data_IF_159875049222
#
_entry.id   IF_159875049222
#
_cell.length_a   1.000
_cell.length_b   1.000
_cell.length_c   1.000
_cell.angle_alpha   90.00
_cell.angle_beta   90.00
_cell.angle_gamma   90.00
#
_symmetry.space_group_name_H-M   'P 1'
#
loop_
_entity.id
_entity.type
_entity.pdbx_description
1 polymer ?
#
# COMPACT_ATOMS: atom_id res chain seq x y z
N UNK A 1 -55.59 -28.29 -6.01
CA UNK A 1 -53.91 -28.17 -5.30
C UNK A 1 -52.97 -28.91 -6.18
N UNK A 2 -52.76 -29.19 -7.15
CA UNK A 2 -51.94 -29.78 -8.13
C UNK A 2 -51.75 -28.90 -8.79
N UNK A 3 -51.84 -27.62 -9.19
CA UNK A 3 -51.65 -26.49 -10.49
C UNK A 3 -51.25 -25.12 -9.64
N UNK A 4 -50.97 -25.75 -7.92
CA UNK A 4 -49.97 -24.40 -7.46
C UNK A 4 -48.40 -25.27 -7.37
N UNK A 5 -48.54 -26.64 -7.15
CA UNK A 5 -46.72 -27.24 -7.15
C UNK A 5 -46.40 -26.86 -7.94
N UNK A 6 -46.96 -26.86 -9.47
CA UNK A 6 -46.66 -26.78 -10.86
C UNK A 6 -46.10 -25.87 -11.35
N UNK A 7 -46.42 -24.68 -10.76
CA UNK A 7 -45.82 -23.48 -10.80
C UNK A 7 -44.81 -23.10 -10.19
N UNK A 8 -45.11 -23.54 -8.66
CA UNK A 8 -43.70 -23.78 -7.81
C UNK A 8 -42.26 -24.46 -8.06
N UNK A 9 -42.62 -25.30 -9.19
CA UNK A 9 -41.36 -26.00 -9.14
C UNK A 9 -40.61 -25.13 -11.11
N UNK A 10 -41.59 -24.30 -11.73
CA UNK A 10 -41.06 -24.06 -12.86
C UNK A 10 -40.14 -23.12 -12.25
N UNK A 11 -40.98 -22.13 -11.45
CA UNK A 11 -40.07 -20.88 -10.75
C UNK A 11 -38.74 -21.18 -10.15
N UNK A 12 -38.54 -22.59 -9.38
CA UNK A 12 -37.57 -22.92 -9.35
C UNK A 12 -36.06 -23.58 -10.17
N UNK A 13 -36.89 -23.50 -11.40
CA UNK A 13 -36.39 -24.36 -12.38
C UNK A 13 -35.19 -23.30 -13.53
N UNK A 14 -35.90 -21.60 -12.89
CA UNK A 14 -35.47 -20.65 -14.36
C UNK A 14 -34.39 -20.20 -13.31
N UNK A 15 -34.13 -20.36 -11.74
CA UNK A 15 -33.12 -19.74 -11.52
C UNK A 15 -31.89 -20.50 -11.03
N UNK A 16 -31.67 -21.29 -12.00
CA UNK A 16 -30.27 -22.33 -12.42
C UNK A 16 -30.02 -21.30 -13.83
N UNK A 17 -29.50 -20.08 -13.19
CA UNK A 17 -28.44 -18.88 -14.21
C UNK A 17 -27.01 -20.14 -14.32
N UNK A 18 -26.90 -20.28 -15.30
CA UNK A 18 -25.55 -21.09 -15.58
C UNK A 18 -24.52 -19.86 -15.30
N UNK A 19 -23.95 -20.35 -14.52
CA UNK A 19 -22.59 -19.97 -13.75
C UNK A 19 -21.72 -19.85 -15.26
N UNK A 20 -22.08 -19.34 -16.55
CA UNK A 20 -20.75 -18.80 -17.30
C UNK A 20 -19.95 -18.12 -16.39
N UNK A 21 -18.34 -18.84 -16.82
CA UNK A 21 -17.37 -18.46 -16.36
C UNK A 21 -17.51 -16.48 -17.41
N UNK A 22 -17.92 -15.86 -16.64
CA UNK A 22 -17.65 -14.57 -17.72
C UNK A 22 -16.57 -14.01 -17.78
N UNK A 23 -16.27 -14.46 -19.06
CA UNK A 23 -14.98 -13.92 -19.43
C UNK A 23 -15.03 -12.32 -19.78
N UNK A 24 -14.20 -11.34 -19.18
CA UNK A 24 -14.28 -9.74 -19.87
C UNK A 24 -12.83 -9.68 -20.54
N UNK A 25 -13.04 -8.71 -21.49
CA UNK A 25 -11.90 -8.07 -21.94
C UNK A 25 -12.00 -6.65 -20.74
N UNK A 26 -10.45 -6.87 -20.84
CA UNK A 26 -10.22 -5.79 -19.62
C UNK A 26 -8.97 -4.88 -20.51
N UNK A 27 -9.07 -3.27 -20.15
CA UNK A 27 -7.99 -2.62 -20.66
C UNK A 27 -7.14 -2.65 -19.24
N UNK A 28 -5.72 -1.81 -19.73
CA UNK A 28 -5.13 -1.13 -18.17
C UNK A 28 -5.44 0.07 -17.91
N UNK A 29 -6.55 0.79 -18.42
CA UNK A 29 -7.00 2.02 -17.80
C UNK A 29 -7.85 1.80 -17.15
N UNK A 30 -8.80 0.82 -17.46
CA UNK A 30 -9.98 -0.04 -17.14
C UNK A 30 -9.69 -0.54 -15.93
N UNK A 31 -8.54 -1.55 -15.83
CA UNK A 31 -7.75 -2.07 -14.22
C UNK A 31 -7.62 -1.24 -13.21
N UNK A 32 -7.20 -0.25 -13.39
CA UNK A 32 -6.86 1.16 -12.57
C UNK A 32 -8.02 1.70 -12.01
N UNK A 33 -8.81 2.14 -13.22
CA UNK A 33 -10.18 2.85 -12.77
C UNK A 33 -11.08 1.85 -11.52
N UNK A 34 -10.87 0.37 -11.94
CA UNK A 34 -11.16 -0.49 -11.11
C UNK A 34 -10.88 -0.45 -9.73
N UNK A 35 -9.19 -0.60 -9.73
CA UNK A 35 -8.25 -0.70 -8.84
C UNK A 35 -8.61 0.59 -7.95
N UNK A 36 -8.74 1.84 -8.40
CA UNK A 36 -8.82 3.08 -7.56
C UNK A 36 -10.08 3.06 -6.79
N UNK A 37 -10.98 2.72 -7.38
CA UNK A 37 -12.72 2.27 -6.78
C UNK A 37 -12.80 1.14 -5.68
N UNK A 38 -12.37 0.00 -5.73
CA UNK A 38 -12.38 -1.35 -4.82
C UNK A 38 -11.54 -1.61 -4.39
N UNK A 39 -10.30 -1.48 -4.51
CA UNK A 39 -9.02 -1.81 -4.39
C UNK A 39 -9.21 -1.32 -2.54
N UNK A 40 -9.37 -2.34 -1.46
CA UNK A 40 -9.07 -2.42 -0.29
C UNK A 40 -7.67 -1.94 0.56
N UNK A 41 -6.31 -1.43 0.07
CA UNK A 41 -5.34 -1.29 0.20
C UNK A 41 -5.72 0.76 0.26
N UNK A 42 -6.39 0.90 -0.70
CA UNK A 42 -6.29 2.37 -1.00
C UNK A 42 -7.26 2.75 0.08
N UNK A 43 -8.53 2.02 0.00
CA UNK A 43 -9.48 2.20 0.63
C UNK A 43 -8.74 2.72 2.48
N UNK A 44 -7.71 1.50 2.80
CA UNK A 44 -7.37 1.55 3.84
C UNK A 44 -6.24 3.35 4.09
N UNK A 45 -5.52 3.75 3.15
CA UNK A 45 -5.30 4.68 2.83
C UNK A 45 -6.12 6.19 3.00
N UNK A 46 -6.80 6.07 2.92
CA UNK A 46 -8.54 6.83 2.66
C UNK A 46 -9.19 7.14 3.73
N UNK A 47 -8.97 6.32 4.62
CA UNK A 47 -9.59 6.30 5.85
C UNK A 47 -8.63 6.97 6.96
N UNK A 48 -7.10 6.69 6.67
CA UNK A 48 -6.14 7.04 6.86
C UNK A 48 -5.98 8.47 7.23
N UNK A 49 -6.40 9.31 5.17
CA UNK A 49 -6.71 10.44 5.17
C UNK A 49 -8.03 10.89 6.38
N UNK A 50 -8.57 10.43 6.53
CA UNK A 50 -9.93 10.98 7.00
C UNK A 50 -9.99 10.77 8.48
N UNK A 51 -8.87 9.95 8.86
CA UNK A 51 -8.69 10.30 10.04
C UNK A 51 -7.44 10.92 10.99
N UNK A 52 -6.76 11.74 10.16
CA UNK A 52 -6.10 12.68 9.70
C UNK A 52 -6.32 14.11 9.78
N UNK A 53 -7.47 14.41 8.87
CA UNK A 53 -8.27 15.37 8.97
C UNK A 53 -9.45 15.51 10.60
N UNK A 54 -9.72 14.68 11.10
CA UNK A 54 -10.28 14.53 12.01
C UNK A 54 -9.29 15.18 13.37
N UNK A 55 -7.82 14.62 13.24
CA UNK A 55 -7.10 14.93 13.94
C UNK A 55 -6.91 16.63 14.17
N UNK A 56 -6.97 17.00 12.99
CA UNK A 56 -6.99 18.92 12.85
C UNK A 56 -8.41 19.23 13.61
N UNK A 57 -9.37 18.57 13.22
CA UNK A 57 -10.55 19.04 14.69
C UNK A 57 -9.65 19.27 15.74
N UNK A 58 -9.69 17.71 16.23
CA UNK A 58 -9.61 17.74 17.80
C UNK A 58 -8.49 18.62 17.82
N UNK A 59 -7.28 18.49 17.10
CA UNK A 59 -5.96 19.64 17.69
C UNK A 59 -6.73 21.13 17.76
N UNK A 60 -7.65 21.69 16.69
CA UNK A 60 -7.80 22.68 17.12
C UNK A 60 -9.19 22.93 18.21
N UNK A 61 -9.57 22.20 19.01
CA UNK A 61 -10.32 21.59 20.32
C UNK A 61 -9.14 22.82 21.59
N UNK A 62 -7.95 22.35 20.83
CA UNK A 62 -7.03 23.25 22.28
C UNK A 62 -7.27 24.61 22.46
N UNK A 63 -7.96 25.19 21.53
CA UNK A 63 -8.43 26.43 21.80
C UNK A 63 -9.97 26.89 22.16
N UNK A 64 -10.31 25.94 22.59
CA UNK A 64 -11.45 26.29 23.66
C UNK A 64 -11.46 25.76 25.06
N UNK A 65 -12.09 26.63 26.12
CA UNK A 65 -11.72 26.39 27.33
C UNK A 65 -12.50 25.23 27.85
N UNK A 66 -11.15 24.97 28.66
CA UNK A 66 -11.65 23.78 29.25
C UNK A 66 -12.40 24.06 30.34
N UNK A 67 -13.12 23.26 30.50
CA UNK A 67 -14.65 23.03 31.45
C UNK A 67 -14.63 22.15 32.59
N UNK A 68 -14.28 21.77 33.68
CA UNK A 68 -14.25 20.69 34.67
C UNK A 68 -15.33 21.10 35.76
N UNK A 69 -15.89 19.93 36.25
CA UNK A 69 -16.66 19.49 37.70
C UNK A 69 -16.28 18.68 38.67
N UNK A 70 -16.04 18.85 39.43
CA UNK A 70 -15.57 17.76 40.96
C UNK A 70 -16.75 17.84 41.81
N UNK A 71 -16.84 16.71 41.89
CA UNK A 71 -17.50 16.24 43.39
C UNK A 71 -16.81 15.28 43.99
N UNK A 72 -16.56 15.89 45.44
CA UNK A 72 -16.07 14.78 46.60
C UNK A 72 -16.56 15.03 47.69
N UNK A 73 -16.85 13.98 48.39
CA UNK A 73 -17.20 13.36 49.54
C UNK A 73 -16.86 12.97 50.34
N UNK A 74 -16.25 13.33 51.69
CA UNK A 74 -15.21 12.48 52.28
C UNK A 74 -15.68 12.49 54.25
N UNK A 75 -15.32 11.48 54.53
CA UNK A 75 -15.39 11.28 56.17
C UNK A 75 -13.85 12.00 56.70
N UNK A 76 -14.26 12.69 57.60
CA UNK A 76 -13.38 13.42 58.49
C UNK A 76 -13.28 12.97 60.01
N UNK A 77 -11.87 12.47 60.22
CA UNK A 77 -11.32 11.55 61.63
C UNK A 77 -11.78 12.83 61.88
N UNK A 78 -11.71 12.64 63.49
CA UNK A 78 -10.64 14.18 64.42
C UNK A 78 -9.71 14.11 64.37
N UNK A 79 -9.83 15.66 64.62
CA UNK A 79 -8.08 15.87 64.88
C UNK A 79 -7.84 15.67 65.85
N UNK A 80 -5.68 15.51 66.06
CA UNK A 80 -5.53 15.72 67.18
C UNK A 80 -4.26 17.02 67.53
N UNK A 81 -4.62 17.47 67.95
CA UNK A 81 -3.06 18.88 68.14
C UNK A 81 -2.27 18.51 68.93
N UNK A 82 -1.40 18.75 68.76
CA UNK A 82 0.06 18.32 69.62
C UNK A 82 1.08 19.54 69.93
N UNK A 83 1.94 19.78 71.28
CA UNK A 83 3.03 20.47 70.77
C UNK A 83 3.96 20.08 69.92
N UNK A 84 5.00 20.84 69.75
CA UNK A 84 5.86 20.49 68.45
C UNK A 84 7.04 19.56 69.05
N UNK A 85 7.19 18.95 70.18
CA UNK A 85 7.51 18.14 70.79
C UNK A 85 6.78 16.71 70.86
N UNK A 86 5.69 16.78 70.64
CA UNK A 86 4.54 16.05 70.19
C UNK A 86 3.64 15.76 72.11
N UNK A 87 3.98 16.45 73.33
CA UNK A 87 3.46 16.86 73.63
C UNK A 87 1.86 17.27 74.23
N UNK A 88 1.33 17.31 75.47
CA UNK A 88 -0.06 17.98 75.47
C UNK A 88 -1.37 17.69 74.48
N UNK A 89 -1.19 16.50 73.82
CA UNK A 89 -2.23 16.03 73.01
C UNK A 89 -3.48 16.71 73.44
N UNK A 90 -4.16 17.33 72.41
CA UNK A 90 -5.61 17.89 72.86
C UNK A 90 -6.73 17.15 71.60
N UNK A 91 -7.48 16.42 71.73
CA UNK A 91 -8.70 15.79 70.86
C UNK A 91 -9.36 17.32 70.36
N UNK A 92 -9.59 17.45 68.97
CA UNK A 92 -10.70 18.00 68.47
C UNK A 92 -11.70 17.71 67.59
N UNK A 93 -12.89 17.35 68.22
CA UNK A 93 -13.94 16.99 67.70
C UNK A 93 -14.11 17.51 66.59
N UNK A 94 -14.61 17.04 65.03
CA UNK A 94 -14.68 17.52 64.14
C UNK A 94 -15.73 17.26 63.39
N UNK A 95 -16.47 18.08 62.20
CA UNK A 95 -17.38 17.70 61.56
C UNK A 95 -16.88 16.23 60.70
N UNK A 96 -17.63 15.10 60.77
CA UNK A 96 -17.24 13.94 60.01
C UNK A 96 -17.68 13.91 58.47
N UNK A 97 -18.58 14.53 58.09
CA UNK A 97 -19.19 14.62 56.88
C UNK A 97 -18.35 16.19 56.14
N UNK A 98 -17.50 15.88 55.36
CA UNK A 98 -16.90 16.62 54.21
C UNK A 98 -17.63 16.75 52.79
N UNK A 99 -17.58 17.66 52.25
CA UNK A 99 -18.33 17.90 50.97
C UNK A 99 -17.69 18.72 50.34
N UNK A 100 -17.19 19.11 48.56
CA UNK A 100 -16.35 19.53 47.83
C UNK A 100 -16.81 19.73 46.34
N UNK A 101 -17.49 21.02 46.02
CA UNK A 101 -18.19 20.88 45.13
C UNK A 101 -17.43 22.00 43.59
N UNK A 102 -16.67 21.76 42.71
CA UNK A 102 -16.00 22.79 42.34
C UNK A 102 -16.66 22.98 40.58
N UNK A 103 -16.68 23.81 40.19
CA UNK A 103 -16.58 24.12 39.08
C UNK A 103 -15.66 25.12 38.17
N UNK A 104 -14.89 24.68 37.70
CA UNK A 104 -13.94 25.51 37.01
C UNK A 104 -13.61 25.36 35.88
N UNK A 105 -13.53 26.58 35.21
CA UNK A 105 -13.04 26.85 33.63
C UNK A 105 -11.93 27.62 33.50
N UNK A 106 -10.73 27.63 32.37
CA UNK A 106 -10.06 27.83 31.95
C UNK A 106 -9.67 27.64 30.35
N UNK A 107 -9.47 29.23 30.05
CA UNK A 107 -8.94 29.76 28.46
C UNK A 107 -7.56 30.01 28.28
N UNK A 108 -7.16 28.55 27.86
CA UNK A 108 -5.68 29.14 27.25
C UNK A 108 -5.75 30.71 26.36
N UNK A 109 -5.22 31.81 26.78
CA UNK A 109 -5.28 32.71 25.41
C UNK A 109 -3.34 32.78 25.11
N UNK A 110 -2.60 32.11 25.77
CA UNK A 110 -1.24 32.24 24.86
C UNK A 110 -0.62 30.98 25.23
N UNK A 111 0.31 30.37 24.28
CA UNK A 111 0.73 28.71 25.01
C UNK A 111 2.43 29.15 24.73
N UNK A 112 2.90 30.38 24.07
CA UNK A 112 4.20 30.55 23.51
C UNK A 112 4.28 30.26 21.73
N UNK A 113 2.81 30.00 21.72
CA UNK A 113 2.60 29.19 19.99
C UNK A 113 2.50 27.92 20.17
N UNK A 114 2.55 27.56 21.37
CA UNK A 114 2.29 25.90 21.30
C UNK A 114 1.36 25.02 20.48
N UNK A 115 0.22 25.63 20.88
CA UNK A 115 -1.43 25.50 20.21
C UNK A 115 -1.47 25.37 18.71
N UNK A 116 -0.60 26.22 18.05
CA UNK A 116 -0.66 26.41 16.56
C UNK A 116 0.45 25.90 15.32
N UNK A 117 1.28 25.46 16.50
CA UNK A 117 2.60 24.59 16.39
C UNK A 117 1.90 23.45 16.00
N UNK A 118 1.29 22.37 17.25
CA UNK A 118 0.30 21.76 17.17
C UNK A 118 -0.35 21.64 16.14
N UNK A 119 -1.87 22.01 16.14
CA UNK A 119 -2.78 22.22 14.98
C UNK A 119 -1.94 22.34 13.49
N UNK A 120 -0.20 23.09 13.32
CA UNK A 120 -0.04 22.90 12.22
C UNK A 120 0.94 21.42 11.67
N UNK A 121 0.92 20.71 13.37
CA UNK A 121 2.02 19.62 13.38
C UNK A 121 0.48 18.24 12.83
N UNK A 122 -0.73 18.63 12.72
CA UNK A 122 -1.74 17.96 13.01
C UNK A 122 -2.08 17.87 10.92
N UNK A 123 -1.58 19.49 10.55
CA UNK A 123 -1.91 19.08 9.52
C UNK A 123 -0.81 18.77 8.58
N UNK A 124 0.58 18.39 8.60
CA UNK A 124 1.32 18.31 8.37
C UNK A 124 1.63 16.38 8.27
N UNK A 125 0.46 16.37 9.22
CA UNK A 125 0.38 14.60 9.09
C UNK A 125 -0.73 14.41 8.60
N UNK A 126 -1.77 15.26 7.83
CA UNK A 126 -2.85 15.23 6.96
C UNK A 126 -2.46 14.97 5.73
N UNK A 127 -1.14 15.81 5.33
CA UNK A 127 -0.22 15.80 4.19
C UNK A 127 0.75 14.94 4.03
N UNK A 128 1.25 14.43 4.77
CA UNK A 128 1.91 12.64 4.97
C UNK A 128 0.84 11.62 4.64
N UNK A 129 -0.42 11.10 5.32
CA UNK A 129 -0.85 10.73 4.82
C UNK A 129 -1.43 10.73 3.26
N UNK A 130 -1.88 11.91 2.84
CA UNK A 130 -1.61 12.12 1.14
C UNK A 130 -1.14 11.64 0.44
N UNK A 131 0.27 12.03 0.90
CA UNK A 131 1.60 11.64 -0.23
C UNK A 131 1.70 9.86 0.14
N UNK A 132 1.32 9.10 0.85
CA UNK A 132 1.79 8.23 1.58
C UNK A 132 0.38 7.20 0.41
N UNK A 133 -1.18 8.32 0.30
CA UNK A 133 -1.74 7.48 -0.15
C UNK A 133 -1.31 7.51 -1.78
N UNK A 134 -0.70 8.78 -1.77
CA UNK A 134 -0.49 8.95 -3.36
C UNK A 134 0.66 7.68 -4.20
N UNK A 135 1.82 7.49 -3.26
CA UNK A 135 2.53 6.70 -3.36
C UNK A 135 2.15 5.14 -3.48
N UNK A 136 0.93 4.94 -2.58
CA UNK A 136 0.78 3.35 -2.42
C UNK A 136 -0.07 3.36 -3.73
N UNK A 137 -0.90 4.27 -4.12
CA UNK A 137 -1.60 4.51 -5.55
C UNK A 137 -0.63 4.03 -6.68
N UNK A 138 0.73 4.47 -6.62
CA UNK A 138 1.70 4.22 -7.76
C UNK A 138 1.87 2.55 -7.96
N UNK A 139 2.23 2.04 -6.43
CA UNK A 139 2.81 0.74 -6.12
C UNK A 139 1.86 0.05 -6.73
N UNK A 140 0.33 -0.05 -6.43
CA UNK A 140 -0.80 -0.91 -6.68
C UNK A 140 -0.38 -0.94 -7.77
N UNK A 141 -0.95 0.43 -8.67
CA UNK A 141 -1.21 -0.03 -9.87
C UNK A 141 0.18 -0.26 -10.81
N UNK A 142 1.39 -0.78 -10.62
CA UNK A 142 2.74 -1.01 -10.87
C UNK A 142 2.46 -2.69 -10.75
N UNK A 143 1.89 -2.96 -9.47
CA UNK A 143 2.14 -4.29 -9.04
C UNK A 143 0.41 -4.87 -10.16
N UNK A 144 -0.31 -4.46 -10.14
CA UNK A 144 -1.72 -4.36 -11.38
C UNK A 144 -0.95 -4.84 -12.57
N UNK A 145 -0.14 -3.76 -13.22
CA UNK A 145 0.11 -3.58 -14.41
C UNK A 145 1.27 -5.19 -14.37
N UNK A 146 1.97 -5.68 -13.51
CA UNK A 146 2.41 -6.75 -13.50
C UNK A 146 1.90 -8.00 -13.44
N UNK A 147 0.47 -7.92 -12.72
CA UNK A 147 -0.09 -9.02 -12.60
C UNK A 147 -1.27 -9.10 -14.36
N UNK A 148 -1.24 -8.33 -14.95
CA UNK A 148 -1.77 -7.72 -15.99
C UNK A 148 -1.03 -8.43 -17.66
N UNK A 149 0.65 -7.77 -17.16
CA UNK A 149 1.07 -8.35 -18.15
C UNK A 149 1.99 -9.78 -18.12
N UNK A 150 1.42 -10.09 -17.22
CA UNK A 150 1.73 -11.99 -16.64
C UNK A 150 0.59 -12.55 -16.87
N UNK A 151 -0.55 -11.97 -16.91
CA UNK A 151 -1.55 -12.87 -17.63
C UNK A 151 -0.99 -13.08 -19.15
N UNK A 152 -1.35 -11.54 -20.13
CA UNK A 152 -0.81 -11.69 -20.88
C UNK A 152 0.14 -13.00 -21.69
N UNK A 153 0.93 -12.89 -21.06
CA UNK A 153 2.83 -13.95 -20.81
C UNK A 153 1.90 -14.85 -21.09
N UNK A 154 1.52 -15.59 -20.17
CA UNK A 154 0.98 -16.58 -19.99
C UNK A 154 0.41 -17.09 -20.67
N UNK A 155 -1.13 -16.71 -21.28
CA UNK A 155 -1.79 -16.74 -22.10
C UNK A 155 -1.10 -17.12 -23.72
N UNK A 156 -0.54 -16.45 -23.87
CA UNK A 156 0.75 -16.55 -24.99
C UNK A 156 1.25 -17.92 -24.94
N UNK A 157 2.02 -17.92 -23.85
CA UNK A 157 2.39 -19.63 -23.47
C UNK A 157 1.92 -20.51 -23.63
N UNK A 158 0.66 -20.47 -23.40
CA UNK A 158 -0.78 -21.44 -23.48
C UNK A 158 -0.79 -22.05 -24.51
N UNK A 159 -0.91 -21.01 -25.38
CA UNK A 159 -1.63 -21.01 -26.52
C UNK A 159 -0.01 -22.13 -27.63
N UNK A 160 0.70 -21.41 -27.61
CA UNK A 160 2.33 -22.26 -27.97
C UNK A 160 2.36 -23.76 -27.64
N UNK A 161 2.14 -23.59 -26.23
CA UNK A 161 2.11 -25.39 -25.61
C UNK A 161 0.82 -26.25 -26.38
N UNK A 162 -0.34 -25.74 -26.77
CA UNK A 162 -1.29 -26.13 -27.18
C UNK A 162 -0.60 -26.29 -29.11
N UNK A 163 -0.43 -25.23 -29.36
CA UNK A 163 0.24 -25.43 -30.79
C UNK A 163 1.39 -26.81 -31.16
N UNK A 164 2.12 -26.60 -29.74
CA UNK A 164 3.62 -27.62 -29.95
C UNK A 164 2.84 -29.73 -29.83
N UNK A 165 1.50 -29.00 -28.79
CA UNK A 165 1.41 -30.65 -28.69
C UNK A 165 0.84 -31.19 -29.95
N UNK A 166 -0.33 -30.40 -30.00
CA UNK A 166 -0.78 -31.33 -31.49
C UNK A 166 0.20 -30.97 -32.92
N UNK A 167 1.19 -30.49 -33.02
CA UNK A 167 2.43 -30.66 -33.63
C UNK A 167 2.83 -32.05 -33.39
N UNK A 168 3.01 -32.54 -31.99
CA UNK A 168 3.67 -33.36 -31.54
C UNK A 168 3.08 -34.60 -31.56
N UNK A 169 1.49 -34.73 -31.58
CA UNK A 169 0.55 -35.84 -31.17
C UNK A 169 0.78 -36.15 -33.06
N UNK A 170 0.30 -35.15 -34.18
CA UNK A 170 0.74 -35.54 -35.27
C UNK A 170 2.04 -36.29 -36.02
N UNK A 171 3.38 -36.00 -35.40
CA UNK A 171 4.80 -36.71 -35.45
C UNK A 171 4.60 -38.19 -35.10
N UNK A 172 3.62 -38.23 -33.22
CA UNK A 172 3.47 -39.03 -32.97
C UNK A 172 2.72 -40.32 -34.01
N UNK A 173 1.84 -39.65 -34.30
CA UNK A 173 0.52 -40.50 -35.78
C UNK A 173 1.51 -40.68 -36.80
N UNK A 174 2.46 -40.06 -37.27
CA UNK A 174 3.00 -40.34 -38.64
C UNK A 174 4.38 -41.40 -38.38
N UNK A 175 4.73 -41.21 -37.22
CA UNK A 175 6.22 -42.45 -36.93
C UNK A 175 5.40 -43.59 -36.32
N UNK A 176 4.28 -43.59 -35.46
CA UNK A 176 3.59 -45.27 -35.21
C UNK A 176 2.96 -45.79 -36.73
N UNK A 177 2.65 -44.60 -38.18
CA UNK A 177 2.48 -45.57 -39.35
C UNK A 177 3.53 -46.09 -40.28
N UNK A 178 5.30 -45.07 -39.87
CA UNK A 178 6.03 -45.43 -40.65
C UNK A 178 6.91 -46.73 -39.34
N UNK A 179 6.66 -46.84 -38.35
CA UNK A 179 7.34 -48.47 -37.56
C UNK A 179 6.13 -49.57 -38.18
N UNK A 180 5.31 -49.29 -38.12
CA UNK A 180 4.07 -50.47 -39.39
C UNK A 180 4.75 -51.27 -40.31
N UNK A 181 5.79 -49.86 -41.17
CA UNK A 181 6.20 -50.13 -42.44
C UNK A 181 7.63 -50.72 -42.18
N UNK A 182 7.79 -50.77 -40.88
CA UNK A 182 9.33 -51.08 -40.56
C UNK A 182 10.50 -49.94 -40.83
N UNK A 183 10.36 -48.77 -41.29
CA UNK A 183 11.09 -47.14 -41.56
C UNK A 183 11.50 -46.47 -40.38
N UNK A 184 10.85 -46.48 -39.35
CA UNK A 184 10.88 -46.25 -37.78
C UNK A 184 11.36 -47.15 -36.92
N UNK A 185 11.96 -46.73 -35.80
CA UNK A 185 11.96 -47.36 -34.81
C UNK A 185 11.12 -47.17 -33.77
N UNK A 186 10.45 -48.28 -32.85
CA UNK A 186 9.75 -47.81 -31.43
C UNK A 186 10.46 -47.15 -30.32
N UNK A 187 12.10 -46.89 -30.51
CA UNK A 187 12.67 -45.97 -29.39
C UNK A 187 12.21 -44.56 -30.25
N UNK A 188 11.52 -44.42 -31.28
CA UNK A 188 11.55 -42.81 -31.71
C UNK A 188 10.06 -42.56 -31.45
N UNK A 189 9.49 -43.37 -31.35
CA UNK A 189 7.85 -43.15 -31.00
C UNK A 189 8.09 -42.82 -29.10
N UNK A 190 8.49 -43.65 -28.48
CA UNK A 190 8.49 -43.45 -27.47
C UNK A 190 9.42 -42.37 -26.76
N UNK A 191 10.10 -41.51 -27.76
CA UNK A 191 10.52 -40.00 -27.12
C UNK A 191 9.84 -39.25 -27.63
N UNK A 192 9.06 -38.98 -28.90
CA UNK A 192 7.80 -38.65 -29.01
C UNK A 192 7.07 -38.18 -28.42
N UNK A 193 6.23 -39.65 -27.64
CA UNK A 193 5.50 -40.31 -26.71
C UNK A 193 5.80 -39.43 -25.40
N UNK A 194 7.04 -39.66 -24.56
CA UNK A 194 7.63 -38.69 -23.67
C UNK A 194 7.56 -36.95 -23.62
N UNK A 195 8.01 -36.59 -25.05
CA UNK A 195 7.74 -35.26 -25.36
C UNK A 195 6.75 -34.85 -24.83
N UNK A 196 5.64 -35.48 -25.36
CA UNK A 196 3.99 -35.12 -25.41
C UNK A 196 3.36 -34.93 -23.95
N UNK A 197 3.99 -35.53 -23.32
CA UNK A 197 3.66 -35.99 -21.50
C UNK A 197 4.56 -34.79 -20.92
N UNK A 198 5.74 -34.07 -21.35
CA UNK A 198 6.09 -32.98 -21.06
C UNK A 198 5.76 -31.97 -21.37
N UNK A 199 5.18 -31.77 -22.59
CA UNK A 199 4.50 -30.48 -23.40
C UNK A 199 3.04 -30.33 -22.15
N UNK A 200 2.39 -31.54 -22.07
CA UNK A 200 0.94 -31.24 -21.56
C UNK A 200 1.16 -31.06 -20.17
N UNK A 201 2.17 -31.71 -19.26
CA UNK A 201 2.65 -31.29 -18.07
C UNK A 201 2.95 -29.96 -18.28
N UNK A 202 3.66 -29.40 -18.72
CA UNK A 202 3.80 -27.66 -19.02
C UNK A 202 2.56 -27.10 -19.41
N UNK A 203 1.80 -27.80 -20.04
CA UNK A 203 0.42 -27.11 -20.29
C UNK A 203 -0.29 -26.87 -19.06
N UNK A 204 -0.34 -27.58 -18.51
CA UNK A 204 -1.31 -28.06 -16.94
C UNK A 204 -0.85 -26.90 -16.43
N UNK A 205 0.35 -26.51 -15.96
CA UNK A 205 1.21 -25.78 -14.88
C UNK A 205 0.96 -24.54 -15.32
N UNK A 206 1.03 -24.26 -16.42
CA UNK A 206 0.40 -22.37 -16.95
C UNK A 206 -0.54 -22.38 -17.15
N UNK A 207 -1.92 -23.83 -17.01
CA UNK A 207 -3.49 -23.12 -16.70
C UNK A 207 -3.50 -22.92 -15.17
N UNK A 208 -2.58 -23.70 -14.37
CA UNK A 208 -2.97 -23.21 -13.18
C UNK A 208 -2.42 -21.88 -12.58
N UNK A 209 -1.03 -21.79 -12.98
CA UNK A 209 -0.47 -20.55 -12.72
C UNK A 209 -1.72 -19.02 -13.28
N UNK A 210 -2.40 -19.58 -14.43
CA UNK A 210 -3.15 -18.31 -14.92
C UNK A 210 -4.31 -18.19 -13.95
N UNK A 211 -4.74 -19.46 -13.65
CA UNK A 211 -5.91 -19.76 -12.61
C UNK A 211 -5.80 -18.44 -11.08
N UNK A 212 -4.38 -19.23 -10.57
CA UNK A 212 -4.47 -18.12 -9.27
C UNK A 212 -4.19 -16.59 -9.66
N UNK A 213 -3.60 -16.38 -10.77
CA UNK A 213 -2.86 -15.21 -11.20
C UNK A 213 -4.62 -14.28 -11.59
N UNK A 214 -5.00 -14.88 -12.29
CA UNK A 214 -6.13 -14.36 -12.54
C UNK A 214 -7.30 -14.49 -11.22
N UNK A 215 -7.49 -14.90 -10.36
CA UNK A 215 -7.58 -14.73 -8.94
C UNK A 215 -7.48 -13.72 -7.96
N UNK A 216 -5.99 -13.79 -8.25
CA UNK A 216 -5.35 -12.88 -7.57
C UNK A 216 -5.59 -11.35 -7.94
N UNK A 217 -5.46 -10.51 -9.38
CA UNK A 217 -5.93 -9.65 -9.98
C UNK A 217 -7.34 -9.48 -10.03
N UNK A 218 -8.36 -10.14 -10.17
CA UNK A 218 -10.04 -10.26 -10.10
C UNK A 218 -10.13 -9.59 -8.40
N UNK A 219 -9.61 -10.23 -7.39
CA UNK A 219 -9.69 -9.64 -6.26
C UNK A 219 -8.97 -8.33 -5.79
N UNK A 220 -7.49 -8.29 -6.34
CA UNK A 220 -7.45 -6.55 -6.00
C UNK A 220 -8.30 -6.02 -6.94
N UNK A 221 -8.35 -5.48 -7.93
CA UNK A 221 -9.51 -4.61 -8.29
C UNK A 221 -11.25 -4.94 -8.21
N UNK A 222 -11.55 -5.88 -7.42
CA UNK A 222 -13.04 -6.02 -6.99
C UNK A 222 -13.97 -7.10 -7.73
N UNK A 223 -13.34 -7.41 -8.32
CA UNK A 223 -14.39 -8.39 -9.32
C UNK A 223 -14.58 -9.67 -8.70
N UNK A 224 -15.35 -10.69 -9.51
CA UNK A 224 -15.82 -11.81 -8.72
C UNK A 224 -14.85 -12.49 -9.31
N UNK A 225 -14.32 -13.49 -8.09
CA UNK A 225 -12.88 -14.27 -8.34
C UNK A 225 -13.25 -15.52 -9.53
N UNK A 226 -14.10 -15.78 -9.95
CA UNK A 226 -14.74 -16.53 -11.36
C UNK A 226 -15.09 -16.08 -12.27
N UNK A 227 -14.72 -14.30 -12.63
CA UNK A 227 -14.81 -14.23 -14.04
C UNK A 227 -13.28 -13.92 -14.28
N UNK A 228 -13.02 -14.77 -15.72
CA UNK A 228 -11.91 -14.81 -16.66
C UNK A 228 -11.69 -13.50 -16.82
N UNK A 229 -10.55 -12.97 -16.75
CA UNK A 229 -9.62 -11.79 -17.18
C UNK A 229 -9.07 -11.99 -18.36
N UNK A 230 -9.49 -11.31 -19.42
CA UNK A 230 -8.64 -10.86 -21.00
C UNK A 230 -8.25 -9.89 -20.96
N UNK A 231 -6.68 -10.01 -20.94
CA UNK A 231 -6.22 -8.78 -21.34
C UNK A 231 -6.60 -8.71 -22.60
N UNK A 232 -6.73 -7.02 -23.14
CA UNK A 232 -7.02 -5.84 -24.17
C UNK A 232 -5.36 -6.15 -24.75
N UNK A 233 -5.27 -7.07 -26.07
CA UNK A 233 -3.70 -7.25 -26.71
C UNK A 233 -3.48 -6.21 -27.69
N UNK A 234 -4.63 -5.68 -28.01
CA UNK A 234 -4.81 -4.88 -29.29
C UNK A 234 -4.21 -2.96 -28.57
N UNK A 235 -4.73 -2.54 -27.73
CA UNK A 235 -4.20 -1.67 -27.00
C UNK A 235 -3.31 -1.36 -26.54
N UNK A 236 -2.70 -3.17 -25.64
CA UNK A 236 -1.21 -2.80 -25.12
C UNK A 236 0.12 -2.45 -26.33
N UNK A 237 -0.22 -2.89 -27.37
CA UNK A 237 0.48 -2.85 -28.32
C UNK A 237 0.32 -1.25 -29.29
N UNK A 238 -0.48 -0.82 -29.32
CA UNK A 238 -0.96 0.75 -29.85
C UNK A 238 -0.35 2.02 -28.84
N UNK A 239 0.12 1.76 -27.55
CA UNK A 239 0.98 2.06 -26.46
C UNK A 239 2.04 2.99 -27.34
N UNK A 240 2.05 4.18 -27.68
CA UNK A 240 3.16 5.00 -27.96
C UNK A 240 3.99 4.75 -26.93
N UNK A 241 4.82 4.23 -27.37
CA UNK A 241 5.77 4.46 -26.15
C UNK A 241 6.74 5.33 -26.26
N UNK A 242 6.50 6.70 -26.07
CA UNK A 242 7.33 7.75 -26.08
C UNK A 242 8.36 7.41 -24.90
N UNK A 243 9.72 7.06 -26.00
CA UNK A 243 10.79 6.79 -24.79
C UNK A 243 11.30 7.54 -24.13
N UNK A 244 11.15 8.98 -25.16
CA UNK A 244 12.04 10.06 -24.51
C UNK A 244 13.48 9.66 -24.32
N UNK A 245 13.81 11.03 -23.72
CA UNK A 245 15.46 10.75 -22.96
C UNK A 245 15.44 10.60 -21.30
N UNK A 246 16.80 10.13 -21.16
CA UNK A 246 16.78 10.15 -19.45
C UNK A 246 16.47 10.91 -18.58
N UNK A 247 16.93 12.15 -19.11
CA UNK A 247 16.89 13.62 -18.57
C UNK A 247 15.28 14.20 -18.63
N UNK A 248 14.74 13.83 -19.36
CA UNK A 248 13.02 14.19 -19.19
C UNK A 248 11.92 13.25 -18.46
N UNK A 249 13.02 12.01 -17.89
CA UNK A 249 12.74 11.27 -16.64
C UNK A 249 12.87 11.84 -15.16
N UNK A 250 14.16 12.07 -15.25
CA UNK A 250 14.90 12.21 -14.14
C UNK A 250 14.70 13.94 -14.01
N UNK A 251 13.80 14.86 -14.36
CA UNK A 251 13.38 16.15 -13.99
C UNK A 251 12.02 15.63 -13.61
N UNK A 252 11.63 14.49 -13.18
CA UNK A 252 9.94 14.96 -12.48
C UNK A 252 10.27 14.28 -11.67
N UNK A 253 11.56 14.10 -10.87
CA UNK A 253 12.02 13.38 -9.58
C UNK A 253 10.87 13.80 -8.35
N UNK A 254 11.63 15.44 -8.72
CA UNK A 254 11.09 16.50 -7.47
C UNK A 254 10.01 16.43 -7.19
N UNK A 255 8.54 16.05 -8.47
CA UNK A 255 7.11 15.96 -8.48
C UNK A 255 7.28 14.73 -7.40
N UNK A 256 7.47 13.66 -7.45
CA UNK A 256 7.12 12.42 -7.23
C UNK A 256 6.93 12.21 -5.77
N UNK A 257 5.92 11.34 -5.53
CA UNK A 257 5.03 11.18 -4.28
C UNK A 257 6.46 11.55 -2.93
N UNK A 258 7.40 9.69 -3.10
CA UNK A 258 8.28 9.95 -2.46
C UNK A 258 9.19 10.80 -2.07
N UNK A 259 9.53 11.97 -2.95
CA UNK A 259 10.20 13.04 -2.64
C UNK A 259 9.51 13.93 -1.87
N UNK A 260 8.02 14.29 -2.29
CA UNK A 260 7.04 15.23 -1.61
C UNK A 260 6.71 14.98 -0.20
N UNK A 261 6.67 13.70 0.09
CA UNK A 261 6.60 12.71 1.30
C UNK A 261 7.87 13.08 2.47
N UNK A 262 9.37 12.79 1.66
CA UNK A 262 10.85 13.34 2.39
C UNK A 262 10.51 15.01 2.78
N UNK A 263 10.13 16.01 1.68
CA UNK A 263 10.12 17.64 1.98
C UNK A 263 8.72 17.54 3.58
N UNK A 264 7.63 17.10 3.48
CA UNK A 264 6.46 16.89 4.65
C UNK A 264 7.32 16.96 5.60
N UNK A 265 7.90 15.48 5.83
CA UNK A 265 9.11 15.03 6.99
C UNK A 265 10.30 16.42 7.39
N UNK A 266 10.33 16.71 6.53
CA UNK A 266 11.32 18.24 7.27
C UNK A 266 11.00 18.98 7.71
N UNK A 267 9.26 19.53 6.87
CA UNK A 267 8.52 20.47 7.52
C UNK A 267 8.14 19.82 9.58
N UNK A 268 7.57 18.76 9.42
CA UNK A 268 7.40 17.95 10.84
C UNK A 268 8.45 18.52 11.52
N UNK A 269 9.91 18.19 10.68
CA UNK A 269 10.91 18.74 11.90
C UNK A 269 11.07 19.56 12.29
N UNK A 270 11.09 20.72 11.11
CA UNK A 270 10.93 21.88 11.54
C UNK A 270 10.12 22.28 12.69
N UNK A 271 9.30 22.46 12.71
CA UNK A 271 7.81 22.53 13.48
C UNK A 271 7.94 21.95 14.72
N UNK A 272 8.49 20.53 14.79
CA UNK A 272 8.92 19.97 16.13
C UNK A 272 10.24 21.10 16.98
N UNK A 273 11.04 21.40 16.30
CA UNK A 273 11.92 22.33 16.76
C UNK A 273 10.81 23.93 17.17
N UNK A 274 10.37 24.04 16.50
CA UNK A 274 9.81 25.22 17.03
C UNK A 274 8.45 25.12 18.25
N UNK A 275 7.93 24.09 18.48
CA UNK A 275 7.77 23.47 19.53
C UNK A 275 8.26 23.74 20.74
N UNK A 276 9.25 22.95 20.44
CA UNK A 276 10.37 23.03 21.66
C UNK A 276 10.78 24.29 22.15
N UNK A 277 11.07 25.09 21.06
CA UNK A 277 11.23 26.34 21.34
C UNK A 277 9.75 27.44 22.02
N UNK A 278 8.73 26.79 21.78
CA UNK A 278 7.73 27.54 22.47
C UNK A 278 7.79 27.13 24.11
N UNK A 279 8.35 26.16 24.47
CA UNK A 279 8.74 25.41 25.83
C UNK A 279 9.22 26.70 26.69
N UNK A 280 9.99 27.49 26.00
CA UNK A 280 10.80 28.55 26.98
C UNK A 280 9.93 30.07 26.86
N UNK A 281 8.51 29.78 26.24
CA UNK A 281 8.00 31.23 26.21
C UNK A 281 6.43 31.42 28.12
N UNK A 282 6.25 32.13 28.12
CA UNK A 282 5.12 32.48 29.10
C UNK A 282 4.21 32.31 28.80
N UNK A 283 2.82 31.26 29.59
CA UNK A 283 2.09 30.77 29.18
C UNK A 283 0.75 31.33 30.13
N UNK A 284 -0.39 32.36 29.06
CA UNK A 284 -1.43 32.83 29.76
C UNK A 284 -2.20 32.93 29.86
N UNK A 285 -3.94 32.04 30.67
CA UNK A 285 -4.53 31.54 31.20
C UNK A 285 -5.92 32.22 31.51
N UNK A 286 -6.69 32.72 31.20
CA UNK A 286 -8.14 33.21 31.38
C UNK A 286 -8.81 31.94 32.83
N UNK A 287 -8.82 32.07 33.71
CA UNK A 287 -9.07 31.39 34.94
C UNK A 287 -10.56 31.74 35.42
N UNK A 288 -11.47 30.95 35.81
CA UNK A 288 -13.10 30.86 36.87
C UNK A 288 -13.29 29.53 37.37
N UNK A 289 -13.46 29.99 38.64
CA UNK A 289 -14.02 28.76 39.38
C UNK A 289 -15.02 29.10 40.18
N UNK A 290 -16.28 28.63 40.95
CA UNK A 290 -16.91 28.88 42.19
C UNK A 290 -16.84 27.03 42.77
N UNK A 291 -16.47 27.22 44.06
CA UNK A 291 -16.07 26.68 44.98
C UNK A 291 -17.03 26.59 46.12
N UNK A 292 -17.73 25.19 46.51
CA UNK A 292 -18.85 24.86 47.31
C UNK A 292 -18.08 23.76 48.36
N UNK A 293 -17.42 24.63 49.56
CA UNK A 293 -16.53 23.14 50.22
C UNK A 293 -16.78 23.43 51.61
N UNK A 294 -17.68 22.26 52.52
CA UNK A 294 -17.64 22.23 53.60
C UNK A 294 -17.34 20.85 54.45
N UNK A 295 -16.97 21.08 55.32
CA UNK A 295 -16.90 22.20 56.83
C UNK A 295 -15.75 22.81 56.44
N UNK A 296 -15.84 24.08 57.29
CA UNK A 296 -14.69 24.94 57.23
C UNK A 296 -13.83 24.56 58.36
N UNK A 297 -12.54 24.03 57.44
CA UNK A 297 -11.86 23.10 58.91
C UNK A 297 -10.34 24.32 59.04
N UNK A 298 -9.92 25.23 58.94
CA UNK A 298 -9.07 26.57 58.83
C UNK A 298 -9.53 27.75 59.96
N UNK A 299 -10.56 27.44 60.50
CA UNK A 299 -11.16 27.82 62.11
C UNK A 299 -11.26 26.65 63.32
N UNK A 300 -10.82 27.18 64.66
CA UNK A 300 -10.23 26.00 65.25
C UNK A 300 -11.39 26.70 66.60
N UNK A 301 -12.50 26.17 67.08
CA UNK A 301 -12.96 25.07 66.34
C UNK A 301 -13.46 25.11 65.04
N UNK A 302 -13.72 24.01 64.19
CA UNK A 302 -13.90 23.68 63.03
C UNK A 302 -15.28 24.42 63.13
N UNK A 303 -15.95 25.06 61.97
CA UNK A 303 -17.46 25.21 61.80
C UNK A 303 -17.82 24.37 60.93
N UNK A 304 -19.16 23.66 60.93
CA UNK A 304 -19.59 23.04 60.62
C UNK A 304 -20.60 23.36 59.66
N UNK A 305 -20.54 24.02 58.86
CA UNK A 305 -20.99 25.20 57.82
C UNK A 305 -20.54 24.72 56.16
N UNK A 306 -21.12 25.06 55.04
CA UNK A 306 -20.83 25.34 53.44
C UNK A 306 -20.69 26.45 53.53
N UNK A 307 -19.15 26.89 52.82
CA UNK A 307 -19.01 28.18 51.91
C UNK A 307 -18.77 27.57 50.70
N UNK A 308 -19.50 29.01 49.61
CA UNK A 308 -19.32 29.02 48.32
C UNK A 308 -18.30 30.49 48.13
N UNK A 309 -17.60 30.52 47.33
CA UNK A 309 -16.67 31.62 46.73
C UNK A 309 -16.59 31.96 45.40
N UNK A 310 -17.02 32.34 44.64
CA UNK A 310 -16.42 32.77 42.93
C UNK A 310 -15.12 33.34 42.47
N UNK A 311 -14.56 33.30 41.55
CA UNK A 311 -13.24 34.13 41.65
C UNK A 311 -13.03 33.84 40.19
N UNK A 312 -13.02 34.88 39.01
CA UNK A 312 -11.86 34.91 38.06
C UNK A 312 -10.69 35.89 37.64
N UNK A 313 -9.73 35.35 37.02
CA UNK A 313 -8.82 36.08 37.17
C UNK A 313 -8.15 35.64 35.77
N UNK A 314 -6.90 35.90 35.91
CA UNK A 314 -5.49 35.92 34.91
C UNK A 314 -4.28 35.09 35.29
N UNK A 315 -3.97 33.69 34.81
CA UNK A 315 -3.05 33.32 35.48
C UNK A 315 -1.62 33.21 34.13
N UNK A 316 -0.98 33.75 34.90
CA UNK A 316 0.56 33.92 34.26
C UNK A 316 1.94 32.21 34.82
N UNK A 317 1.97 31.32 33.64
CA UNK A 317 3.07 30.37 34.36
C UNK A 317 4.22 30.60 33.41
N UNK A 318 5.12 30.13 33.83
CA UNK A 318 6.66 30.71 33.58
C UNK A 318 7.41 29.67 33.90
N UNK A 319 8.05 28.39 32.72
CA UNK A 319 8.81 27.34 33.47
C UNK A 319 10.13 27.53 33.38
N UNK A 320 10.76 28.11 34.30
CA UNK A 320 12.45 29.08 34.64
C UNK A 320 12.87 27.70 34.27
N UNK A 321 12.79 26.69 34.29
CA UNK A 321 13.75 25.74 34.05
C UNK A 321 13.71 24.98 32.45
N UNK A 322 12.76 25.82 31.73
CA UNK A 322 13.12 25.48 30.71
C UNK A 322 13.57 26.49 29.86
N UNK A 323 14.51 27.28 30.45
CA UNK A 323 16.44 28.13 29.81
C UNK A 323 17.16 27.51 29.89
N UNK A 324 17.35 26.43 30.61
CA UNK A 324 18.50 25.40 30.29
C UNK A 324 18.30 24.34 30.11
N UNK A 325 16.99 23.77 30.41
CA UNK A 325 16.89 22.04 29.63
C UNK A 325 16.85 22.10 28.20
N UNK A 326 16.19 23.06 27.84
CA UNK A 326 15.71 23.11 26.00
C UNK A 326 16.75 23.33 25.63
N UNK A 327 17.70 23.65 25.78
CA UNK A 327 18.99 23.82 24.94
C UNK A 327 19.47 22.85 24.50
N UNK A 328 19.56 21.71 25.31
CA UNK A 328 19.81 20.28 24.70
C UNK A 328 19.30 20.07 23.91
N UNK A 329 17.33 19.96 24.28
CA UNK A 329 16.52 19.35 23.22
C UNK A 329 16.64 19.85 22.20
N UNK A 330 17.04 21.82 21.72
CA UNK A 330 16.67 22.37 19.89
C UNK A 330 17.76 21.63 20.00
N UNK A 331 19.01 21.51 20.27
CA UNK A 331 20.48 21.06 19.76
C UNK A 331 19.83 19.58 19.02
N UNK A 332 19.64 18.56 19.61
CA UNK A 332 18.51 17.60 19.15
C UNK A 332 17.60 17.80 18.07
N UNK A 333 16.56 18.50 18.24
CA UNK A 333 15.88 18.65 17.28
C UNK A 333 16.12 19.74 15.80
N UNK A 334 17.11 19.90 16.17
CA UNK A 334 18.43 20.94 14.96
C UNK A 334 18.67 19.77 13.93
N UNK A 335 19.86 18.63 14.89
CA UNK A 335 20.31 17.32 14.65
C UNK A 335 19.02 16.71 13.89
N UNK A 336 17.96 16.63 13.95
CA UNK A 336 16.71 15.82 13.67
C UNK A 336 16.16 16.47 12.33
N UNK A 337 16.25 17.41 12.13
CA UNK A 337 16.01 18.25 11.09
C UNK A 337 17.33 17.82 9.99
N UNK A 338 18.46 18.27 10.32
CA UNK A 338 19.51 17.96 9.36
C UNK A 338 19.22 16.66 8.70
N UNK A 339 19.18 15.89 9.90
CA UNK A 339 18.77 14.08 8.97
C UNK A 339 17.82 13.94 8.58
N UNK A 340 16.27 14.87 8.41
CA UNK A 340 15.52 14.85 7.49
C UNK A 340 15.80 15.18 5.90
N UNK A 341 17.01 16.52 6.16
CA UNK A 341 17.54 17.15 5.04
C UNK A 341 18.44 16.07 4.28
N UNK A 342 19.02 15.53 4.86
CA UNK A 342 19.97 14.56 4.30
C UNK A 342 19.29 13.12 3.98
N UNK A 343 18.20 12.95 4.83
CA UNK A 343 17.52 11.64 4.15
C UNK A 343 16.74 11.77 2.42
N UNK A 344 16.21 13.41 2.54
CA UNK A 344 15.85 13.63 1.42
C UNK A 344 16.77 13.31 0.04
N UNK A 345 18.35 13.74 0.74
CA UNK A 345 19.33 14.08 -0.73
C UNK A 345 19.46 12.56 -0.69
N UNK A 346 19.44 11.71 0.08
CA UNK A 346 19.68 9.82 -0.45
C UNK A 346 18.24 9.40 -1.06
N UNK A 347 17.06 9.79 -0.91
CA UNK A 347 15.68 9.58 -1.70
C UNK A 347 16.24 9.81 -3.35
N UNK A 348 16.62 11.30 -3.46
CA UNK A 348 17.09 11.79 -4.58
C UNK A 348 17.57 11.29 -4.99
N UNK A 349 18.84 10.49 -4.77
CA UNK A 349 19.84 9.74 -5.33
C UNK A 349 19.42 8.47 -6.03
N UNK A 350 18.62 8.06 -5.31
CA UNK A 350 18.12 6.76 -4.91
C UNK A 350 17.13 6.49 -6.33
N UNK A 351 16.55 7.83 -6.77
CA UNK A 351 15.24 8.03 -7.51
C UNK A 351 16.04 8.15 -8.37
N UNK A 352 16.87 8.78 -8.87
CA UNK A 352 18.03 9.07 -10.20
C UNK A 352 18.14 7.43 -10.50
N UNK A 353 19.07 7.19 -9.57
CA UNK A 353 19.53 5.69 -9.63
C UNK A 353 18.45 4.56 -10.30
N UNK A 354 17.52 4.56 -9.76
CA UNK A 354 16.39 3.77 -9.97
C UNK A 354 16.06 4.04 -11.54
N UNK A 355 16.24 5.42 -11.92
CA UNK A 355 15.43 5.97 -12.88
C UNK A 355 16.70 5.24 -14.68
N UNK A 356 17.84 5.86 -14.40
CA UNK A 356 18.83 5.26 -15.13
C UNK A 356 18.67 3.81 -15.15
N UNK A 357 19.00 2.88 -14.10
CA UNK A 357 18.69 1.35 -14.26
C UNK A 357 16.95 0.69 -15.03
N UNK A 358 16.25 1.80 -15.01
CA UNK A 358 14.92 1.54 -15.57
C UNK A 358 15.52 1.35 -17.13
N UNK A 359 15.68 3.00 -17.55
CA UNK A 359 15.98 3.27 -19.02
C UNK A 359 16.86 2.42 -19.20
N UNK A 360 18.30 2.57 -19.15
CA UNK A 360 18.98 1.51 -19.44
C UNK A 360 18.62 -0.11 -19.97
N UNK A 361 17.90 -0.65 -18.60
CA UNK A 361 16.98 -1.99 -19.01
C UNK A 361 16.01 -1.79 -20.13
N UNK A 362 15.21 -0.35 -20.68
CA UNK A 362 14.21 -0.44 -21.46
C UNK A 362 14.78 -0.55 -22.89
N UNK A 363 16.21 0.25 -22.72
CA UNK A 363 16.96 0.33 -24.13
C UNK A 363 17.18 -1.05 -24.67
N UNK A 364 17.88 -1.91 -23.14
CA UNK A 364 18.17 -3.23 -23.30
C UNK A 364 16.82 -4.53 -24.05
N UNK A 365 15.81 -4.40 -23.31
CA UNK A 365 14.63 -5.24 -23.88
C UNK A 365 13.79 -4.36 -25.38
N UNK A 366 14.27 -3.53 -25.48
CA UNK A 366 14.03 -3.21 -27.77
C UNK A 366 15.15 -4.36 -27.99
N UNK A 367 16.11 -4.25 -27.85
CA UNK A 367 16.94 -4.75 -28.28
C UNK A 367 16.84 -6.38 -28.45
N UNK A 368 17.27 -7.18 -27.15
CA UNK A 368 16.24 -8.71 -26.97
C UNK A 368 15.43 -8.52 -27.62
N UNK A 369 14.21 -7.82 -27.89
CA UNK A 369 13.06 -8.25 -28.58
C UNK A 369 12.98 -8.14 -30.16
N UNK A 370 14.53 -7.37 -30.48
CA UNK A 370 15.11 -7.48 -31.90
C UNK A 370 15.69 -8.38 -32.34
N UNK A 371 16.04 -9.17 -31.38
CA UNK A 371 17.50 -9.88 -31.52
C UNK A 371 15.97 -11.46 -31.41
N UNK A 372 15.35 -11.48 -30.57
CA UNK A 372 14.44 -12.85 -30.41
C UNK A 372 13.50 -12.72 -31.56
N UNK A 373 12.95 -11.82 -32.51
CA UNK A 373 12.23 -12.02 -33.49
C UNK A 373 12.78 -12.70 -34.38
N UNK A 374 14.52 -12.79 -34.58
CA UNK A 374 15.35 -13.01 -35.77
C UNK A 374 15.23 -14.32 -35.40
N UNK A 375 15.62 -14.69 -34.09
CA UNK A 375 16.12 -16.17 -33.21
C UNK A 375 15.03 -17.49 -33.52
N UNK A 376 13.83 -16.46 -33.35
CA UNK A 376 12.75 -17.54 -33.78
C UNK A 376 12.69 -17.64 -35.39
N UNK A 377 12.81 -16.72 -36.16
CA UNK A 377 12.67 -16.87 -37.87
C UNK A 377 13.99 -17.97 -37.80
N UNK A 378 15.15 -17.98 -37.30
CA UNK A 378 15.90 -19.18 -37.89
C UNK A 378 15.55 -20.13 -36.95
N UNK A 379 14.84 -20.43 -36.16
CA UNK A 379 14.66 -21.59 -35.31
C UNK A 379 13.46 -22.24 -36.01
N UNK A 380 12.35 -21.72 -36.83
CA UNK A 380 11.60 -21.95 -37.17
C UNK A 380 12.26 -22.43 -38.42
N UNK A 381 13.44 -21.61 -39.67
CA UNK A 381 13.73 -22.82 -40.70
C UNK A 381 14.51 -23.93 -40.64
N UNK A 382 15.27 -23.61 -39.09
CA UNK A 382 16.18 -24.80 -38.92
C UNK A 382 15.29 -26.19 -38.89
N UNK A 383 13.77 -25.82 -38.34
CA UNK A 383 12.87 -27.19 -37.83
C UNK A 383 12.72 -27.78 -38.94
N UNK A 384 12.46 -26.61 -40.00
CA UNK A 384 11.71 -27.77 -41.39
C UNK A 384 13.00 -28.09 -42.44
N UNK A 385 13.38 -27.31 -41.94
CA UNK A 385 14.77 -28.38 -42.68
C UNK A 385 15.16 -29.45 -42.03
N UNK A 386 14.99 -29.92 -40.72
CA UNK A 386 15.70 -30.67 -39.83
C UNK A 386 14.47 -31.93 -40.35
N UNK A 387 13.46 -31.23 -40.31
CA UNK A 387 12.23 -32.13 -40.39
C UNK A 387 12.22 -32.67 -42.26
N UNK A 388 12.53 -32.06 -42.75
CA UNK A 388 12.84 -32.45 -44.17
C UNK A 388 13.91 -33.66 -44.18
N UNK A 389 15.26 -33.52 -44.17
CA UNK A 389 15.77 -34.07 -43.83
C UNK A 389 15.20 -35.89 -42.75
N UNK A 390 15.01 -35.59 -41.88
CA UNK A 390 14.39 -36.77 -41.58
C UNK A 390 13.46 -37.37 -41.97
N UNK A 391 12.05 -36.81 -42.91
CA UNK A 391 11.40 -37.51 -43.81
C UNK A 391 12.28 -38.24 -44.58
N UNK A 392 12.86 -37.80 -44.76
CA UNK A 392 13.73 -38.27 -46.21
C UNK A 392 14.83 -38.91 -45.85
N UNK A 393 15.12 -39.60 -44.39
CA UNK A 393 15.90 -40.97 -43.79
C UNK A 393 17.52 -39.94 -43.85
N UNK A 394 17.55 -38.67 -44.06
CA UNK A 394 18.83 -37.77 -43.77
C UNK A 394 19.22 -37.38 -42.79
N UNK A 395 18.49 -37.51 -41.40
CA UNK A 395 18.57 -36.97 -39.69
C UNK A 395 17.87 -37.99 -39.18
N UNK A 396 18.53 -37.98 -37.46
CA UNK A 396 18.11 -38.71 -36.72
C UNK A 396 17.11 -37.57 -35.81
N UNK A 397 16.10 -39.12 -35.32
CA UNK A 397 14.69 -38.44 -34.21
C UNK A 397 15.16 -37.52 -33.50
N UNK A 398 16.55 -37.67 -33.06
CA UNK A 398 17.07 -36.79 -31.94
C UNK A 398 17.47 -35.71 -32.61
N UNK A 399 18.08 -35.22 -33.85
CA UNK A 399 18.27 -34.07 -34.35
C UNK A 399 16.87 -32.93 -34.52
N UNK A 400 16.02 -33.76 -34.71
CA UNK A 400 14.25 -33.15 -34.69
C UNK A 400 14.00 -32.87 -33.59
N UNK A 401 14.17 -33.53 -32.34
CA UNK A 401 13.95 -33.07 -31.36
C UNK A 401 14.59 -31.96 -30.32
N UNK A 402 15.77 -31.77 -31.26
CA UNK A 402 16.70 -30.69 -30.97
C UNK A 402 16.01 -29.91 -31.46
N UNK A 403 15.92 -29.86 -32.64
CA UNK A 403 15.46 -28.64 -33.57
C UNK A 403 13.95 -28.16 -33.53
N UNK A 404 12.78 -29.11 -32.17
CA UNK A 404 11.66 -28.68 -32.40
C UNK A 404 11.62 -27.89 -30.68
N UNK A 405 12.57 -28.88 -29.96
CA UNK A 405 13.20 -27.83 -28.38
C UNK A 405 13.53 -26.73 -28.55
N UNK A 406 14.47 -26.34 -29.16
CA UNK A 406 14.83 -25.34 -29.67
C UNK A 406 13.75 -24.19 -30.65
N UNK A 407 13.21 -24.39 -31.31
CA UNK A 407 12.20 -23.70 -31.89
C UNK A 407 10.85 -23.18 -30.34
N UNK A 408 10.68 -24.49 -29.79
CA UNK A 408 9.67 -23.71 -28.46
C UNK A 408 10.44 -23.24 -27.82
N UNK A 409 11.45 -23.41 -27.70
CA UNK A 409 11.87 -22.05 -26.29
C UNK A 409 11.84 -21.13 -27.24
N UNK A 410 12.40 -20.34 -28.40
CA UNK A 410 12.44 -19.30 -28.94
C UNK A 410 11.19 -18.75 -28.98
N UNK A 411 9.78 -19.36 -29.57
CA UNK A 411 8.76 -18.78 -29.09
C UNK A 411 8.29 -18.71 -27.93
N UNK A 412 8.81 -19.09 -26.44
CA UNK A 412 8.49 -18.74 -25.46
C UNK A 412 8.70 -17.44 -24.79
N UNK A 413 10.27 -17.51 -25.00
CA UNK A 413 10.87 -16.19 -25.03
C UNK A 413 10.58 -14.80 -25.59
N UNK A 414 9.98 -15.58 -26.92
CA UNK A 414 9.47 -14.04 -27.92
C UNK A 414 7.98 -13.03 -27.09
N UNK A 415 7.36 -14.43 -26.16
CA UNK A 415 6.61 -13.66 -25.50
C UNK A 415 7.03 -12.71 -24.11
N UNK A 416 8.35 -13.45 -23.45
CA UNK A 416 8.66 -12.63 -22.36
C UNK A 416 9.36 -11.30 -22.80
N UNK A 417 9.94 -10.99 -23.71
CA UNK A 417 10.47 -9.91 -24.42
C UNK A 417 9.24 -8.74 -24.96
N UNK A 418 8.87 -9.45 -25.62
CA UNK A 418 7.76 -8.51 -25.63
C UNK A 418 7.15 -7.88 -24.77
N UNK A 419 6.60 -8.37 -23.57
CA UNK A 419 6.07 -7.22 -22.34
C UNK A 419 7.25 -6.91 -21.41
N UNK A 420 8.75 -7.14 -21.65
CA UNK A 420 9.44 -6.54 -20.70
C UNK A 420 9.79 -5.37 -21.15
N UNK A 421 9.09 -4.69 -22.32
CA UNK A 421 9.30 -3.26 -22.85
C UNK A 421 8.18 -2.81 -22.33
N UNK A 422 6.86 -3.18 -22.30
CA UNK A 422 5.97 -2.55 -21.00
C UNK A 422 6.19 -2.53 -19.94
N UNK A 423 6.93 -3.24 -19.16
CA UNK A 423 6.85 -3.33 -17.96
C UNK A 423 8.04 -2.83 -17.25
N UNK A 424 9.10 -2.11 -18.76
CA UNK A 424 10.10 -1.02 -17.98
C UNK A 424 9.82 0.55 -18.13
N UNK A 425 9.16 -0.05 -19.54
CA UNK A 425 8.06 1.69 -19.53
C UNK A 425 7.12 1.79 -18.45
N UNK A 426 6.18 1.18 -18.12
CA UNK A 426 5.25 0.86 -17.16
C UNK A 426 6.14 1.48 -15.15
N UNK A 427 7.50 0.59 -15.40
CA UNK A 427 8.68 0.74 -13.73
C UNK A 427 8.87 2.68 -13.79
N UNK A 428 9.13 2.72 -15.27
CA UNK A 428 9.72 4.25 -15.43
C UNK A 428 8.52 5.56 -14.86
N UNK A 429 7.23 5.24 -15.12
CA UNK A 429 6.02 5.68 -15.22
C UNK A 429 5.63 5.92 -13.50
N UNK A 430 6.07 4.55 -13.07
CA UNK A 430 6.38 4.29 -11.78
C UNK A 430 7.01 5.52 -10.89
N UNK A 431 7.87 5.06 -11.27
CA UNK A 431 9.39 6.02 -10.87
C UNK A 431 9.55 7.11 -11.20
N UNK A 432 8.48 7.97 -11.17
CA UNK A 432 8.25 9.42 -12.24
C UNK A 432 7.14 9.79 -11.68
N UNK A 433 6.28 9.16 -10.67
CA UNK A 433 4.95 9.73 -9.89
C UNK A 433 3.54 9.56 -11.37
N UNK A 434 3.56 8.58 -12.76
CA UNK A 434 3.17 9.51 -13.38
C UNK A 434 2.35 8.36 -13.61
N UNK A 435 2.11 7.03 -13.11
CA UNK A 435 1.32 5.08 -13.24
C UNK A 435 0.11 5.55 -12.38
#
# INVERSE_FOLDING_TARGET
MTNRILLSCIIFFSLLVEMSAQSRLLTIDEMFQLADQNNKSLRLHDLAIDEAEQAIKVANNDRLPSIQASVELKYIGDGVMTDRDFSNAIHADMPHFGNTFVIKASQVIYAGGAITRNIRQSKLKKQEAEWIHADSKQDIRFLLTGYYLDLFQLNNQKRVYENNIEQTRLLVKDMRAAYKQGTALKSDITRYELQLQNLELSLTSVKDRLDVLNHELATAIGLEPDVTIIPDTAELFKVNIDKGTEATWQEKISSTPAIQLSQVKIEQAKNKFELIKAERRPKINLIAANDFTGPILVEVPPMNNNFTNWYAGIGISYNIDALFKTKKKLKQAQISTWKMEQARKVAEEEAENAIHKAYVNLNEAYIRLRTQKKSVQLAHENFNIVRQRYVNGLALVTDMLDASNTQLDMELQLANYQIGILYQYYLLKKLTGNL
#
